data_IF_116896697774
#
_entry.id   IF_116896697774
#
_cell.length_a   1.000
_cell.length_b   1.000
_cell.length_c   1.000
_cell.angle_alpha   90.00
_cell.angle_beta   90.00
_cell.angle_gamma   90.00
#
_symmetry.space_group_name_H-M   'P 1'
#
loop_
_entity.id
_entity.type
_entity.pdbx_description
1 polymer ?
#
# COMPACT_ATOMS: atom_id res chain seq x y z
N UNK A 1 17.22 -0.42 -21.20
CA UNK A 1 17.03 -0.80 -19.35
C UNK A 1 17.00 0.23 -18.67
N UNK A 2 16.46 1.01 -18.14
CA UNK A 2 16.82 2.46 -17.11
C UNK A 2 17.17 1.13 -15.62
N UNK A 3 18.13 1.92 -15.03
CA UNK A 3 18.77 0.98 -13.88
C UNK A 3 17.79 1.32 -12.92
N UNK A 4 17.35 -0.12 -12.00
CA UNK A 4 16.46 0.19 -11.13
C UNK A 4 16.62 0.97 -9.55
N UNK A 5 15.96 2.15 -9.52
CA UNK A 5 16.11 2.88 -8.23
C UNK A 5 15.49 2.23 -6.91
N UNK A 6 16.95 0.87 -7.00
CA UNK A 6 16.25 0.52 -5.52
C UNK A 6 16.30 0.99 -4.35
N UNK A 7 15.10 0.96 -2.89
CA UNK A 7 15.26 1.38 -2.34
C UNK A 7 16.10 0.34 -0.86
N UNK A 8 17.77 0.77 -0.61
CA UNK A 8 18.43 0.24 0.16
C UNK A 8 18.87 0.77 1.23
N UNK A 9 19.62 -0.04 2.23
CA UNK A 9 19.39 0.13 3.84
C UNK A 9 20.19 0.96 4.30
N UNK A 10 20.99 1.57 3.26
CA UNK A 10 21.49 3.06 3.39
C UNK A 10 20.77 4.24 3.06
N UNK A 11 20.04 3.97 2.09
CA UNK A 11 18.61 5.34 1.95
C UNK A 11 17.63 5.31 2.78
N UNK A 12 17.58 4.23 3.48
CA UNK A 12 16.40 4.20 4.32
C UNK A 12 17.22 4.44 5.68
N UNK A 13 18.05 4.58 5.65
CA UNK A 13 18.97 5.16 7.17
C UNK A 13 18.83 6.81 6.60
N UNK A 14 19.48 6.97 5.63
CA UNK A 14 19.58 8.33 5.41
C UNK A 14 17.87 9.32 5.39
N UNK A 15 16.82 8.45 5.05
CA UNK A 15 15.94 9.20 5.01
C UNK A 15 15.07 9.40 6.59
N UNK A 16 15.84 8.07 7.08
CA UNK A 16 15.34 8.16 9.00
C UNK A 16 16.44 9.78 9.76
N UNK A 17 17.11 9.77 9.29
CA UNK A 17 18.27 10.90 9.96
C UNK A 17 17.94 12.45 9.04
N UNK A 18 17.03 12.39 7.88
CA UNK A 18 16.38 13.03 7.38
C UNK A 18 15.07 13.58 7.78
N UNK A 19 14.13 12.87 8.48
CA UNK A 19 12.86 12.86 9.10
C UNK A 19 13.42 13.32 10.63
N UNK A 20 14.45 13.01 11.32
CA UNK A 20 14.99 13.11 12.97
C UNK A 20 15.84 12.94 12.85
N UNK A 21 16.43 14.28 12.46
CA UNK A 21 18.37 14.46 12.57
C UNK A 21 18.34 14.97 14.12
N UNK A 22 19.60 13.69 14.19
CA UNK A 22 19.75 13.15 15.48
C UNK A 22 19.95 11.93 15.88
N UNK A 23 18.70 11.08 15.32
CA UNK A 23 18.49 9.79 15.61
C UNK A 23 17.66 9.16 16.72
N UNK A 24 16.95 10.10 17.92
CA UNK A 24 15.83 9.70 18.65
C UNK A 24 14.41 10.06 18.17
N UNK A 25 13.93 9.09 18.34
CA UNK A 25 12.65 8.96 17.48
C UNK A 25 12.18 8.83 16.18
N UNK A 26 13.54 8.55 15.70
CA UNK A 26 13.18 8.47 14.22
C UNK A 26 12.34 7.60 13.86
N UNK A 27 11.85 6.59 14.10
CA UNK A 27 10.68 5.15 13.70
C UNK A 27 9.32 5.42 14.12
N UNK A 28 9.24 6.48 15.55
CA UNK A 28 8.12 6.90 15.71
C UNK A 28 7.79 7.93 14.49
N UNK A 29 8.62 9.18 14.10
CA UNK A 29 8.16 10.11 12.80
C UNK A 29 8.14 9.04 11.76
N UNK A 30 8.24 8.26 11.35
CA UNK A 30 8.59 7.21 10.54
C UNK A 30 6.92 6.60 10.39
N UNK A 31 6.61 6.27 11.52
CA UNK A 31 5.31 5.93 11.96
C UNK A 31 4.51 6.83 11.61
N UNK A 32 4.36 8.04 12.12
CA UNK A 32 3.67 9.34 11.99
C UNK A 32 3.62 9.84 10.77
N UNK A 33 4.45 9.50 10.03
CA UNK A 33 4.68 10.18 8.36
C UNK A 33 3.62 8.97 7.52
N UNK A 34 3.93 8.04 8.14
CA UNK A 34 3.40 6.89 7.23
C UNK A 34 1.35 6.87 8.06
N UNK A 35 1.32 7.09 8.71
CA UNK A 35 -0.28 7.28 9.34
C UNK A 35 -1.18 8.66 8.60
N UNK A 36 0.28 9.49 8.57
CA UNK A 36 -0.31 10.66 7.91
C UNK A 36 -0.78 10.80 6.21
N UNK A 37 -0.14 9.87 5.56
CA UNK A 37 0.00 9.54 4.14
C UNK A 37 -1.38 8.50 4.22
N UNK A 38 -0.99 6.88 4.67
CA UNK A 38 -2.35 6.17 4.66
C UNK A 38 -3.49 7.10 5.00
N UNK A 39 -4.26 7.92 5.78
CA UNK A 39 -4.79 8.59 6.13
C UNK A 39 -4.77 9.75 5.19
N UNK A 40 -4.02 10.60 3.99
CA UNK A 40 -4.31 11.57 3.35
C UNK A 40 -4.79 10.14 1.79
N UNK A 41 -4.46 9.26 1.62
CA UNK A 41 -4.71 8.45 0.50
C UNK A 41 -6.18 7.89 0.79
N UNK A 42 -6.49 7.40 2.20
CA UNK A 42 -8.01 7.02 2.15
C UNK A 42 -9.55 7.74 2.52
N UNK A 43 -8.79 9.51 3.20
CA UNK A 43 -10.01 10.74 2.53
C UNK A 43 -9.86 10.45 0.89
N UNK A 44 -9.34 10.21 0.18
CA UNK A 44 -9.59 10.31 -1.47
C UNK A 44 -9.93 8.83 -2.11
N UNK A 45 -10.36 7.99 -1.15
CA UNK A 45 -10.59 7.07 -1.39
C UNK A 45 -10.21 5.94 -2.22
N UNK A 46 -8.85 6.20 -2.26
CA UNK A 46 -8.13 5.63 -2.81
C UNK A 46 -8.40 3.99 -2.50
N UNK A 47 -8.29 2.86 -3.58
CA UNK A 47 -8.29 1.35 -3.33
C UNK A 47 -7.56 0.63 -2.05
N UNK A 48 -6.31 1.38 -2.19
CA UNK A 48 -5.26 0.88 -1.42
C UNK A 48 -3.99 1.71 -0.81
N UNK A 49 -4.80 2.62 0.38
CA UNK A 49 -3.87 3.60 0.67
C UNK A 49 -2.51 3.18 1.69
N UNK A 50 -2.17 2.12 2.13
CA UNK A 50 -1.12 1.59 2.41
C UNK A 50 -0.12 1.73 1.33
N UNK A 51 -0.51 1.35 0.62
CA UNK A 51 0.01 0.85 -0.83
C UNK A 51 0.85 2.34 -1.49
N UNK A 52 0.10 2.87 -1.63
CA UNK A 52 0.69 4.64 -1.91
C UNK A 52 1.05 4.99 -1.17
N UNK A 53 0.83 4.99 0.74
CA UNK A 53 1.93 5.79 1.16
C UNK A 53 3.09 4.91 0.98
N UNK A 54 3.41 3.98 1.24
CA UNK A 54 4.65 2.79 1.23
C UNK A 54 5.58 3.40 -0.17
N UNK A 55 4.94 3.42 -1.14
CA UNK A 55 5.33 3.83 -2.42
C UNK A 55 5.99 5.28 -2.73
N UNK A 56 4.71 6.41 -1.71
CA UNK A 56 5.21 7.60 -1.25
C UNK A 56 6.42 7.64 -0.56
N UNK A 57 6.32 7.28 0.48
CA UNK A 57 7.60 7.08 0.99
C UNK A 57 9.11 6.40 0.58
N UNK A 58 9.17 5.14 -0.47
CA UNK A 58 10.48 4.71 -1.51
C UNK A 58 10.76 5.86 -2.06
N UNK A 59 9.37 6.56 -3.04
CA UNK A 59 9.76 7.82 -3.95
C UNK A 59 10.85 9.06 -2.96
N UNK A 60 10.64 9.43 -2.11
CA UNK A 60 10.91 9.87 -0.78
C UNK A 60 12.21 9.69 -0.41
N UNK A 61 12.77 8.45 0.00
CA UNK A 61 14.05 7.87 0.07
C UNK A 61 15.28 8.08 -0.85
N UNK A 62 14.60 7.60 -2.52
CA UNK A 62 15.01 7.64 -3.65
C UNK A 62 15.87 9.60 -3.69
N UNK A 63 14.88 10.46 -3.08
CA UNK A 63 15.33 12.24 -3.23
C UNK A 63 16.24 12.49 -2.06
N UNK A 64 15.62 12.41 -0.82
CA UNK A 64 16.20 12.35 -0.03
C UNK A 64 18.13 12.28 -0.08
N UNK A 65 18.84 13.37 0.05
CA UNK A 65 20.08 13.42 -0.10
C UNK A 65 20.69 13.91 -1.58
N UNK A 66 19.58 13.84 -2.97
CA UNK A 66 20.12 14.39 -3.99
C UNK A 66 19.71 15.93 -3.72
N UNK A 67 18.58 16.58 -3.41
CA UNK A 67 18.39 17.84 -3.30
C UNK A 67 17.79 17.95 -1.87
N UNK A 68 18.58 19.67 -1.71
CA UNK A 68 17.94 20.45 -0.33
C UNK A 68 16.30 20.54 0.23
N UNK A 69 15.59 19.61 1.16
CA UNK A 69 14.63 19.85 0.93
C UNK A 69 13.91 20.87 2.20
N UNK A 70 13.59 22.18 2.04
CA UNK A 70 13.54 23.02 3.13
C UNK A 70 12.29 22.69 3.97
N UNK A 71 11.04 21.97 2.76
CA UNK A 71 10.08 22.24 3.87
C UNK A 71 9.24 20.81 3.46
N UNK A 72 9.87 19.52 4.00
CA UNK A 72 9.60 18.68 4.78
C UNK A 72 8.35 18.07 4.25
N UNK A 73 7.09 18.29 5.12
CA UNK A 73 6.07 18.02 4.95
C UNK A 73 5.13 18.29 3.62
N UNK A 74 5.33 19.63 3.48
CA UNK A 74 4.89 20.11 1.72
C UNK A 74 5.81 19.10 0.60
N UNK A 75 7.22 18.77 0.69
CA UNK A 75 7.49 17.62 0.31
C UNK A 75 6.52 16.26 -0.01
N UNK A 76 6.53 15.89 0.99
CA UNK A 76 6.06 14.29 0.82
C UNK A 76 4.79 14.55 0.94
N UNK A 77 3.94 15.83 1.09
CA UNK A 77 2.30 15.68 0.17
C UNK A 77 2.44 15.86 -1.22
N UNK A 78 3.58 16.82 -1.84
CA UNK A 78 3.94 17.06 -3.32
C UNK A 78 3.84 15.71 -3.91
N UNK A 79 4.47 14.53 -3.38
CA UNK A 79 4.89 13.19 -3.74
C UNK A 79 3.73 12.44 -3.79
N UNK A 80 3.22 12.56 -2.66
CA UNK A 80 1.90 11.99 -2.38
C UNK A 80 0.74 12.25 -3.49
N UNK A 81 0.23 13.70 -4.23
CA UNK A 81 -0.10 13.92 -5.02
C UNK A 81 -0.07 13.42 -6.16
N UNK A 82 1.46 13.24 -6.48
CA UNK A 82 1.72 12.71 -7.70
C UNK A 82 1.37 10.79 -8.08
N UNK A 83 1.76 10.32 -6.70
CA UNK A 83 1.51 9.31 -6.41
C UNK A 83 -0.15 8.75 -6.59
N UNK A 84 -1.37 9.48 -6.00
CA UNK A 84 -2.29 9.65 -6.08
C UNK A 84 -2.74 9.89 -7.79
N UNK A 85 -2.29 10.77 -8.36
CA UNK A 85 -2.89 11.57 -9.73
C UNK A 85 -2.45 10.07 -10.64
N UNK A 86 -1.18 9.11 -10.53
CA UNK A 86 -0.66 8.29 -11.21
C UNK A 86 -1.55 7.02 -10.88
N UNK A 87 -1.99 7.07 -9.75
CA UNK A 87 -3.02 5.94 -9.52
C UNK A 87 -4.35 6.15 -10.32
N UNK A 88 -4.76 6.63 -9.90
CA UNK A 88 -6.05 7.47 -10.82
C UNK A 88 -5.77 7.20 -12.08
N UNK A 89 -4.85 7.58 -12.92
CA UNK A 89 -4.30 7.19 -14.58
C UNK A 89 -4.32 5.74 -14.56
N UNK A 90 -3.24 4.98 -13.44
CA UNK A 90 -3.66 3.60 -13.87
C UNK A 90 -4.91 2.72 -13.66
N UNK A 91 -5.52 3.45 -12.72
CA UNK A 91 -7.21 2.78 -12.84
C UNK A 91 -7.93 3.20 -13.82
N UNK A 92 -7.67 3.84 -14.70
CA UNK A 92 -8.79 4.49 -15.52
C UNK A 92 -8.09 3.55 -17.07
N UNK A 93 -6.88 3.71 -17.17
CA UNK A 93 -6.43 2.62 -17.97
C UNK A 93 -6.96 0.94 -17.95
N UNK A 94 -7.06 0.72 -16.47
CA UNK A 94 -7.54 -0.33 -16.73
C UNK A 94 -9.24 -0.77 -16.36
N UNK A 95 -9.79 0.42 -16.79
CA UNK A 95 -10.97 0.54 -16.95
C UNK A 95 -11.78 0.59 -17.86
N UNK A 96 -10.60 0.91 -19.36
CA UNK A 96 -11.05 1.11 -20.68
C UNK A 96 -11.70 -0.82 -21.06
N UNK A 97 -11.45 -1.46 -20.06
CA UNK A 97 -12.17 -2.85 -20.54
C UNK A 97 -13.66 -2.99 -19.23
N UNK A 98 -14.02 -2.67 -18.83
CA UNK A 98 -15.20 -2.71 -17.89
C UNK A 98 -16.13 -0.96 -16.95
N UNK A 99 -17.64 -1.20 -17.66
CA UNK A 99 -18.04 0.34 -17.72
C UNK A 99 -18.20 0.72 -15.95
N UNK A 100 -18.14 1.70 -15.95
CA UNK A 100 -18.99 3.08 -14.90
C UNK A 100 -18.52 2.82 -13.28
N UNK A 101 -18.03 3.28 -12.97
CA UNK A 101 -17.71 3.69 -11.42
C UNK A 101 -19.39 4.58 -10.84
N UNK A 102 -19.90 4.61 -10.30
CA UNK A 102 -20.95 5.63 -9.54
C UNK A 102 -20.60 5.86 -8.33
N UNK A 103 -20.64 7.09 -7.95
CA UNK A 103 -19.85 7.96 -7.03
C UNK A 103 -21.09 7.31 -5.29
N UNK A 104 -20.13 6.58 -4.97
CA UNK A 104 -21.07 5.90 -3.63
C UNK A 104 -21.05 6.98 -2.02
N UNK A 105 -21.95 7.57 -1.58
CA UNK A 105 -21.77 7.81 0.00
C UNK A 105 -20.52 7.23 1.02
N UNK A 106 -20.14 7.44 2.00
CA UNK A 106 -19.83 7.15 3.15
C UNK A 106 -20.38 5.76 3.99
N UNK A 107 -19.74 4.68 3.38
CA UNK A 107 -20.39 3.62 3.87
C UNK A 107 -20.33 3.86 5.62
N UNK A 108 -21.57 3.67 6.04
CA UNK A 108 -21.61 3.21 7.68
C UNK A 108 -20.68 2.58 8.39
N UNK A 109 -20.17 2.46 9.27
CA UNK A 109 -18.90 1.69 10.07
C UNK A 109 -19.01 0.08 9.65
N UNK A 110 -18.62 -0.56 8.72
CA UNK A 110 -19.17 -2.40 8.64
C UNK A 110 -19.56 -2.43 9.72
N UNK A 111 -20.04 -3.52 9.52
CA UNK A 111 -20.62 -3.95 10.73
C UNK A 111 -19.94 -5.70 10.43
N UNK A 112 -18.88 -6.04 10.68
CA UNK A 112 -17.42 -6.58 10.78
C UNK A 112 -17.89 -7.79 11.07
N UNK A 113 -18.63 -8.82 9.97
CA UNK A 113 -19.15 -10.05 10.32
C UNK A 113 -17.91 -10.78 10.20
N UNK A 114 -17.01 -11.60 11.12
CA UNK A 114 -16.10 -12.37 11.39
C UNK A 114 -16.18 -13.52 10.44
N UNK A 115 -17.75 -13.77 10.87
CA UNK A 115 -18.36 -15.32 10.26
C UNK A 115 -18.15 -14.99 8.32
N UNK A 116 -18.66 -13.86 8.59
CA UNK A 116 -18.76 -13.74 6.46
C UNK A 116 -17.09 -13.59 6.13
N UNK A 117 -16.20 -12.92 6.86
CA UNK A 117 -14.81 -13.15 6.60
C UNK A 117 -14.34 -14.49 6.55
N UNK A 118 -14.51 -15.06 7.67
CA UNK A 118 -13.99 -16.73 7.10
C UNK A 118 -14.75 -17.43 6.26
N UNK A 119 -15.85 -17.47 5.66
CA UNK A 119 -16.76 -18.30 4.73
C UNK A 119 -16.29 -17.42 3.33
N UNK A 120 -15.84 -16.34 3.26
CA UNK A 120 -15.38 -15.78 1.85
C UNK A 120 -14.01 -15.97 1.95
N UNK A 121 -13.40 -15.95 2.61
CA UNK A 121 -11.70 -16.76 2.81
C UNK A 121 -11.68 -18.28 2.38
N UNK A 122 -12.43 -19.22 2.83
CA UNK A 122 -12.88 -20.30 2.37
C UNK A 122 -13.22 -21.02 0.60
N UNK A 123 -14.10 -19.46 0.49
CA UNK A 123 -14.66 -19.62 -1.31
C UNK A 123 -12.92 -19.37 -2.07
N UNK A 124 -11.76 -19.16 -1.43
CA UNK A 124 -10.83 -18.75 -2.34
C UNK A 124 -10.15 -20.02 -2.82
N UNK A 125 -9.27 -20.00 -3.70
CA UNK A 125 -8.66 -20.90 -4.62
C UNK A 125 -7.45 -21.34 -2.90
N UNK A 126 -7.10 -22.49 -2.40
CA UNK A 126 -6.19 -22.51 -1.19
C UNK A 126 -4.78 -21.82 -1.44
N UNK A 127 -4.04 -21.63 -2.96
CA UNK A 127 -3.08 -20.57 -3.02
C UNK A 127 -3.27 -19.18 -2.79
N UNK A 128 -4.35 -19.23 -3.12
CA UNK A 128 -5.18 -17.43 -2.97
C UNK A 128 -5.32 -17.07 -1.86
N UNK A 129 -6.22 -17.70 -0.69
CA UNK A 129 -5.98 -18.06 1.02
C UNK A 129 -4.77 -18.31 1.53
N UNK A 130 -3.65 -18.57 1.34
CA UNK A 130 -2.83 -18.89 1.65
C UNK A 130 -2.10 -17.65 1.86
N UNK A 131 -1.62 -17.37 0.28
CA UNK A 131 -1.19 -15.76 -0.13
C UNK A 131 -1.82 -14.40 0.87
N UNK A 132 -3.33 -14.29 0.56
CA UNK A 132 -3.47 -13.16 1.27
C UNK A 132 -3.16 -13.44 3.21
N UNK A 133 -3.91 -14.62 3.91
CA UNK A 133 -3.61 -14.92 4.85
C UNK A 133 -1.82 -14.70 5.47
N UNK A 134 -0.48 -14.95 4.99
CA UNK A 134 0.36 -14.94 4.91
C UNK A 134 1.06 -13.21 4.75
N UNK A 135 0.37 -12.92 3.85
CA UNK A 135 0.73 -11.57 3.08
C UNK A 135 0.08 -10.10 4.43
N UNK A 136 -0.77 -10.87 5.22
CA UNK A 136 -0.85 -10.32 6.34
C UNK A 136 -0.72 -10.33 7.48
N UNK A 137 -0.50 -11.48 7.46
CA UNK A 137 0.10 -12.35 9.17
C UNK A 137 1.22 -11.55 9.74
N UNK A 138 2.29 -10.70 9.28
CA UNK A 138 3.19 -9.44 10.15
C UNK A 138 3.06 -8.37 10.48
N UNK A 139 3.67 -7.71 11.43
CA UNK A 139 3.62 -6.39 11.91
C UNK A 139 4.33 -5.57 10.65
N UNK A 140 3.87 -4.34 11.12
CA UNK A 140 4.02 -3.30 9.71
C UNK A 140 5.90 -3.04 9.48
N UNK A 141 6.71 -3.03 10.61
CA UNK A 141 7.74 -3.35 9.95
C UNK A 141 9.21 -4.29 9.17
N UNK A 142 8.03 -5.46 9.06
CA UNK A 142 8.70 -6.42 8.49
C UNK A 142 8.40 -6.85 6.85
N UNK A 143 7.29 -5.73 6.26
CA UNK A 143 6.94 -5.84 5.26
C UNK A 143 7.59 -5.85 3.87
N UNK A 144 9.15 -5.37 4.25
CA UNK A 144 9.68 -6.09 2.68
C UNK A 144 10.17 -7.10 2.66
N UNK A 145 11.13 -7.69 3.67
CA UNK A 145 11.38 -8.89 3.92
C UNK A 145 10.23 -10.21 3.20
N UNK A 146 9.43 -9.91 3.67
CA UNK A 146 7.82 -10.32 4.05
C UNK A 146 7.60 -10.14 2.52
N UNK A 147 7.29 -9.34 1.68
CA UNK A 147 7.15 -9.69 0.01
C UNK A 147 8.09 -9.78 -0.75
N UNK A 148 9.40 -10.07 -0.21
CA UNK A 148 10.62 -11.12 -1.42
C UNK A 148 9.85 -12.61 -0.58
N UNK A 149 10.22 -12.45 0.40
CA UNK A 149 9.96 -14.27 0.99
C UNK A 149 8.60 -14.82 0.21
N UNK A 150 7.37 -14.24 0.18
CA UNK A 150 6.43 -14.25 -0.40
C UNK A 150 6.72 -14.25 -2.03
N UNK A 151 7.15 -13.61 -2.76
CA UNK A 151 7.12 -13.85 -4.10
C UNK A 151 8.48 -14.40 -4.44
N UNK A 152 9.19 -15.31 -3.27
CA UNK A 152 10.10 -16.25 -3.85
C UNK A 152 9.29 -17.39 -3.87
N UNK A 153 8.55 -17.82 -2.58
CA UNK A 153 7.38 -19.19 -1.98
C UNK A 153 6.49 -19.09 -3.20
N UNK A 154 5.63 -18.46 -3.67
CA UNK A 154 4.49 -18.09 -4.95
C UNK A 154 5.55 -18.33 -6.39
N UNK A 155 6.81 -17.68 -6.35
CA UNK A 155 7.22 -17.84 -7.80
C UNK A 155 6.93 -16.99 -8.52
N UNK A 156 6.51 -16.31 -8.02
CA UNK A 156 6.13 -14.56 -8.57
C UNK A 156 6.99 -13.62 -8.33
N UNK A 157 7.37 -12.86 -9.45
CA UNK A 157 7.41 -11.21 -9.15
C UNK A 157 6.66 -10.36 -7.90
N UNK A 158 7.49 -9.70 -7.40
CA UNK A 158 7.03 -8.92 -6.22
C UNK A 158 5.98 -8.02 -6.76
N UNK A 159 5.49 -7.05 -8.14
CA UNK A 159 4.99 -6.74 -8.81
C UNK A 159 3.93 -7.86 -9.31
N UNK A 160 4.46 -9.02 -9.28
CA UNK A 160 2.84 -9.85 -9.83
C UNK A 160 2.60 -9.98 -8.09
N UNK A 161 2.76 -10.90 -7.51
CA UNK A 161 2.43 -10.61 -5.96
C UNK A 161 1.28 -9.65 -5.58
N UNK A 162 1.50 -8.81 -6.05
CA UNK A 162 1.24 -7.23 -5.46
C UNK A 162 -0.22 -7.37 -6.25
N UNK A 163 -0.63 -7.51 -7.30
CA UNK A 163 -1.52 -7.43 -7.91
C UNK A 163 -2.46 -9.15 -7.69
N UNK A 164 -1.44 -9.69 -8.04
CA UNK A 164 -2.57 -10.96 -7.25
C UNK A 164 -2.98 -10.79 -5.84
N UNK A 165 -2.34 -10.14 -4.95
CA UNK A 165 -2.95 -9.66 -3.44
C UNK A 165 -4.34 -8.82 -3.50
N UNK A 166 -4.26 -7.69 -4.83
CA UNK A 166 -4.86 -6.25 -4.91
C UNK A 166 -6.29 -7.24 -5.36
N UNK A 167 -6.05 -8.21 -6.29
CA UNK A 167 -7.18 -8.52 -6.83
C UNK A 167 -8.27 -9.91 -5.89
N UNK A 168 -7.41 -10.42 -5.00
CA UNK A 168 -8.18 -11.03 -3.89
C UNK A 168 -8.67 -10.70 -3.16
N UNK A 169 -8.01 -9.53 -2.69
CA UNK A 169 -8.25 -8.79 -1.59
C UNK A 169 -9.84 -7.70 -2.23
N UNK A 170 -9.95 -7.40 -3.59
CA UNK A 170 -11.26 -7.32 -3.72
C UNK A 170 -12.30 -8.33 -4.15
N UNK A 171 -12.33 -9.47 -4.51
CA UNK A 171 -12.88 -10.66 -4.31
C UNK A 171 -13.28 -10.93 -3.37
N UNK A 172 -12.59 -10.53 -1.85
CA UNK A 172 -12.81 -10.81 -0.60
C UNK A 172 -13.82 -9.86 -0.06
N UNK A 173 -13.68 -8.49 -0.91
CA UNK A 173 -14.40 -7.51 -0.45
C UNK A 173 -15.66 -7.33 -0.69
N UNK A 174 -15.76 -8.01 -2.29
CA UNK A 174 -17.55 -8.13 -2.77
C UNK A 174 -17.96 -9.76 -2.17
N UNK A 175 -17.39 -10.46 -2.15
CA UNK A 175 -18.06 -11.98 -1.23
C UNK A 175 -18.63 -10.92 0.06
N UNK A 176 -17.82 -10.37 0.97
CA UNK A 176 -18.08 -9.87 2.16
C UNK A 176 -19.11 -9.00 2.27
N UNK A 177 -19.72 -8.11 1.38
CA UNK A 177 -20.48 -7.29 1.00
C UNK A 177 -21.72 -7.88 0.71
N UNK A 178 -21.70 -9.10 -0.39
CA UNK A 178 -22.81 -9.82 -0.30
C UNK A 178 -22.78 -10.66 0.70
N UNK A 179 -22.71 -11.32 1.31
CA UNK A 179 -22.37 -12.07 2.49
C UNK A 179 -23.14 -11.32 3.41
N UNK A 180 -23.23 -10.33 3.74
CA UNK A 180 -23.33 -9.45 4.72
C UNK A 180 -24.72 -8.79 4.59
N UNK A 181 -25.41 -8.29 3.35
CA UNK A 181 -26.61 -8.11 2.78
C UNK A 181 -26.45 -6.38 1.93
#
# INVERSE_FOLDING_TARGET
MKPGKEVTREKFAGFLEWLSPGGEGAGEEYERLRFRLCTFFSQRRCRFPDELADETINRLMLKVGEERIENKLAYCYGVAKNVYRESLRKERHHVDVDEVAVAAQPPPEPNFSEECLEKCLAELPPESQQMILEYFSEVKTAKVELRRRLSQSFEVTQTALRVRVMRTKQKLKLCVQECMG
#
